data_IF_262287803188
#
_entry.id   IF_262287803188
#
_cell.length_a   1.000
_cell.length_b   1.000
_cell.length_c   1.000
_cell.angle_alpha   90.00
_cell.angle_beta   90.00
_cell.angle_gamma   90.00
#
_symmetry.space_group_name_H-M   'P 1'
#
loop_
_entity.id
_entity.type
_entity.pdbx_description
1 polymer ?
#
# COMPACT_ATOMS: atom_id res chain seq x y z
N UNK A 1 46.81 29.87 31.82
CA UNK A 1 45.25 29.69 30.95
C UNK A 1 45.61 28.07 30.54
N UNK A 2 45.86 27.29 31.18
CA UNK A 2 46.62 26.06 30.46
C UNK A 2 45.61 24.33 31.35
N UNK A 3 44.90 25.05 31.83
CA UNK A 3 44.22 23.56 32.85
C UNK A 3 42.64 22.75 32.32
N UNK A 4 42.47 23.21 32.06
CA UNK A 4 40.92 23.22 31.34
C UNK A 4 40.75 22.42 30.29
N UNK A 5 41.59 22.96 29.32
CA UNK A 5 42.03 21.55 28.36
C UNK A 5 42.05 20.41 28.20
N UNK A 6 43.31 20.06 29.33
CA UNK A 6 43.65 18.40 29.79
C UNK A 6 42.23 17.26 30.15
N UNK A 7 41.60 18.56 30.71
CA UNK A 7 40.20 17.71 31.76
C UNK A 7 39.26 17.21 30.22
N UNK A 8 38.83 18.15 29.56
CA UNK A 8 38.25 17.92 28.01
C UNK A 8 39.15 16.65 27.49
N UNK A 9 40.30 16.46 26.98
CA UNK A 9 41.05 16.00 26.39
C UNK A 9 41.10 13.95 26.89
N UNK A 10 40.66 14.44 28.65
CA UNK A 10 39.99 13.40 29.28
C UNK A 10 39.11 12.46 28.82
N UNK A 11 38.10 13.37 29.11
CA UNK A 11 36.54 13.06 28.89
C UNK A 11 36.58 12.57 27.13
N UNK A 12 37.18 13.26 26.03
CA UNK A 12 36.94 12.84 24.86
C UNK A 12 37.47 11.34 24.90
N UNK A 13 38.78 10.92 25.71
CA UNK A 13 38.98 9.88 25.46
C UNK A 13 38.62 8.67 26.30
N UNK A 14 37.84 9.10 26.67
CA UNK A 14 37.10 7.97 27.57
C UNK A 14 35.68 7.52 26.79
N UNK A 15 35.19 8.98 25.98
CA UNK A 15 34.13 8.63 25.29
C UNK A 15 34.62 7.83 23.93
N UNK A 16 35.86 7.87 23.17
CA UNK A 16 36.35 7.42 22.35
C UNK A 16 36.38 5.80 22.81
N UNK A 17 37.24 5.47 23.99
CA UNK A 17 37.55 3.86 24.67
C UNK A 17 35.75 3.50 24.86
N UNK A 18 35.17 4.12 24.60
CA UNK A 18 33.81 3.45 24.99
C UNK A 18 32.98 3.12 23.87
N UNK A 19 33.16 4.25 22.72
CA UNK A 19 32.91 3.48 21.23
C UNK A 19 33.77 2.72 20.53
N UNK A 20 34.52 2.70 21.11
CA UNK A 20 35.96 1.68 20.37
C UNK A 20 35.19 0.19 21.14
N UNK A 21 35.00 -0.11 22.14
CA UNK A 21 34.57 -1.04 22.99
C UNK A 21 32.94 -1.61 22.30
N UNK A 22 31.78 -0.55 22.09
CA UNK A 22 30.85 -0.84 21.66
C UNK A 22 31.23 -1.39 20.14
N UNK A 23 32.04 -0.68 19.13
CA UNK A 23 32.16 -1.21 17.60
C UNK A 23 32.98 -2.87 18.10
N UNK A 24 33.68 -3.28 18.99
CA UNK A 24 34.34 -4.41 19.14
C UNK A 24 32.92 -5.48 19.82
N UNK A 25 32.15 -4.79 20.75
CA UNK A 25 30.83 -5.95 21.47
C UNK A 25 29.85 -6.31 20.17
N UNK A 26 29.87 -5.30 19.02
CA UNK A 26 29.24 -5.70 17.46
C UNK A 26 29.92 -6.85 17.40
N UNK A 27 29.44 -7.75 17.03
CA UNK A 27 30.03 -8.99 16.48
C UNK A 27 29.95 -9.16 14.74
N UNK A 28 30.88 -9.15 13.78
CA UNK A 28 30.04 -9.14 12.58
C UNK A 28 29.38 -10.72 13.18
N UNK A 29 27.98 -10.53 13.31
CA UNK A 29 26.80 -11.31 13.11
C UNK A 29 27.07 -11.36 11.65
N UNK A 30 26.69 -12.67 10.94
CA UNK A 30 26.92 -12.70 9.49
C UNK A 30 25.66 -12.13 9.18
N UNK A 31 25.24 -11.37 9.00
CA UNK A 31 24.05 -10.57 8.61
C UNK A 31 23.93 -10.66 6.77
N UNK A 32 23.22 -11.63 6.09
CA UNK A 32 23.07 -11.41 4.84
C UNK A 32 22.28 -9.72 4.27
N UNK A 33 23.06 -9.15 3.73
CA UNK A 33 22.49 -8.35 3.01
C UNK A 33 21.23 -8.25 1.36
N UNK A 34 20.49 -8.77 2.05
CA UNK A 34 19.37 -8.84 0.28
C UNK A 34 18.22 -7.88 0.08
N UNK A 35 18.76 -7.22 -1.08
CA UNK A 35 17.77 -6.34 -1.73
C UNK A 35 16.13 -7.11 -2.11
N UNK A 36 15.48 -6.53 -1.42
CA UNK A 36 13.94 -7.14 -2.01
C UNK A 36 13.62 -6.20 -2.62
N UNK A 37 12.96 -6.24 -3.68
CA UNK A 37 12.03 -5.54 -4.93
C UNK A 37 10.48 -5.74 -5.15
N UNK A 38 9.95 -4.64 -5.10
CA UNK A 38 8.12 -4.65 -5.02
C UNK A 38 7.36 -5.54 -4.04
N UNK A 39 6.66 -6.75 -4.77
CA UNK A 39 5.93 -7.13 -3.90
C UNK A 39 6.71 -8.50 -3.28
N UNK A 40 7.77 -9.10 -3.36
CA UNK A 40 8.88 -9.61 -2.58
C UNK A 40 9.02 -9.67 -1.10
N UNK A 41 9.02 -7.41 -1.02
CA UNK A 41 9.07 -7.16 0.20
C UNK A 41 7.57 -7.48 1.32
N UNK A 42 6.39 -7.73 0.73
CA UNK A 42 4.92 -8.12 1.00
C UNK A 42 5.16 -9.41 1.66
N UNK A 43 5.74 -10.48 0.79
CA UNK A 43 6.02 -11.70 0.80
C UNK A 43 7.02 -12.16 1.96
N UNK A 44 7.74 -11.57 1.91
CA UNK A 44 9.03 -11.90 3.13
C UNK A 44 8.28 -11.08 4.45
N UNK A 45 7.26 -10.15 4.56
CA UNK A 45 7.11 -9.93 5.65
C UNK A 45 5.65 -11.10 6.24
N UNK A 46 5.01 -11.46 5.50
CA UNK A 46 3.93 -12.72 5.36
C UNK A 46 3.98 -14.57 5.88
N UNK A 47 5.47 -14.22 5.36
CA UNK A 47 6.33 -15.68 5.51
C UNK A 47 7.28 -15.82 6.42
N UNK A 48 7.95 -14.76 6.93
CA UNK A 48 9.33 -14.83 8.00
C UNK A 48 8.86 -14.14 9.07
N UNK A 49 7.56 -12.97 9.09
CA UNK A 49 7.62 -11.92 10.35
C UNK A 49 5.98 -12.01 10.75
N UNK A 50 5.75 -13.01 10.85
CA UNK A 50 4.32 -13.37 11.48
C UNK A 50 3.38 -12.83 11.15
N UNK A 51 3.56 -11.71 9.70
CA UNK A 51 2.10 -11.26 9.01
C UNK A 51 2.06 -9.80 9.18
N UNK A 52 1.29 -9.12 8.79
CA UNK A 52 0.65 -7.68 9.13
C UNK A 52 0.13 -7.73 10.52
N UNK A 53 0.40 -6.58 11.31
CA UNK A 53 -0.15 -6.18 12.94
C UNK A 53 -1.30 -5.85 12.44
N UNK A 54 -2.44 -5.52 13.66
CA UNK A 54 -3.64 -5.23 13.87
C UNK A 54 -3.58 -3.34 12.92
N UNK A 55 -2.81 -2.49 13.90
CA UNK A 55 -2.55 -1.85 13.05
C UNK A 55 -2.33 -1.10 12.01
N UNK A 56 -1.21 -2.23 11.58
CA UNK A 56 -0.62 -1.93 9.89
C UNK A 56 -1.93 -2.40 8.69
N UNK A 57 -2.97 -3.31 9.31
CA UNK A 57 -3.67 -3.90 8.65
C UNK A 57 -5.05 -2.81 8.52
N UNK A 58 -5.66 -1.67 9.56
CA UNK A 58 -6.27 -0.16 9.73
C UNK A 58 -5.50 0.38 8.53
N UNK A 59 -4.10 0.49 8.86
CA UNK A 59 -3.66 1.74 8.15
C UNK A 59 -3.55 1.41 6.68
N UNK A 60 -3.98 -0.16 5.90
CA UNK A 60 -4.18 -0.48 4.95
C UNK A 60 -5.56 -0.44 4.38
N UNK A 61 -6.09 -0.27 5.16
CA UNK A 61 -7.68 -0.14 4.75
C UNK A 61 -8.28 0.78 4.28
N UNK A 62 -7.73 2.29 4.72
CA UNK A 62 -8.19 3.36 3.65
C UNK A 62 -7.39 3.27 2.53
N UNK A 63 -6.23 2.71 2.05
CA UNK A 63 -5.70 3.11 1.29
C UNK A 63 -6.42 2.02 0.22
N UNK A 64 -6.49 0.53 0.42
CA UNK A 64 -7.71 -0.14 -0.20
C UNK A 64 -8.84 0.75 -0.64
N UNK A 65 -9.47 1.24 0.28
CA UNK A 65 -10.61 2.15 -0.58
C UNK A 65 -10.53 3.21 -1.57
N UNK A 66 -9.42 4.11 -1.53
CA UNK A 66 -8.52 5.39 -2.64
C UNK A 66 -8.30 4.27 -3.40
N UNK A 67 -7.68 3.43 -3.73
CA UNK A 67 -7.42 2.68 -4.65
C UNK A 67 -8.56 1.91 -5.12
N UNK A 68 -9.66 1.93 -4.64
CA UNK A 68 -10.93 1.29 -5.53
C UNK A 68 -11.67 2.19 -6.09
N UNK A 69 -11.36 3.37 -5.33
CA UNK A 69 -12.57 4.59 -5.74
C UNK A 69 -12.03 5.07 -7.06
N UNK A 70 -10.60 5.57 -6.78
CA UNK A 70 -9.65 5.87 -7.66
C UNK A 70 -9.60 5.35 -8.90
N UNK A 71 -9.12 3.48 -8.88
CA UNK A 71 -9.22 2.68 -10.40
C UNK A 71 -10.82 2.54 -10.94
N UNK A 72 -11.78 3.04 -9.85
CA UNK A 72 -13.05 3.48 -10.84
C UNK A 72 -13.47 4.33 -11.60
N UNK A 73 -12.50 5.26 -10.74
CA UNK A 73 -12.44 6.96 -11.79
C UNK A 73 -11.82 6.73 -13.12
N UNK A 74 -10.64 5.93 -12.99
CA UNK A 74 -9.32 5.86 -14.13
C UNK A 74 -10.12 5.42 -15.40
N UNK A 75 -10.88 4.16 -15.25
CA UNK A 75 -11.93 3.61 -15.73
C UNK A 75 -12.76 4.46 -16.50
N UNK A 76 -13.57 5.04 -16.08
CA UNK A 76 -14.28 6.50 -16.14
C UNK A 76 -13.80 7.29 -17.29
N UNK A 77 -12.68 7.53 -16.76
CA UNK A 77 -11.96 8.34 -17.88
C UNK A 77 -11.53 8.12 -19.14
N UNK A 78 -11.00 6.70 -18.75
CA UNK A 78 -10.30 5.67 -19.78
C UNK A 78 -11.87 5.02 -21.13
N UNK A 79 -12.81 4.80 -20.49
CA UNK A 79 -14.18 4.80 -21.58
C UNK A 79 -14.38 5.84 -21.70
N UNK A 80 -14.47 7.61 -21.15
CA UNK A 80 -15.01 8.94 -22.44
C UNK A 80 -13.72 8.92 -23.51
N UNK A 81 -12.79 8.69 -23.08
CA UNK A 81 -11.70 8.57 -23.79
C UNK A 81 -11.59 7.47 -25.21
N UNK A 82 -12.18 6.84 -24.88
CA UNK A 82 -12.74 5.35 -25.92
C UNK A 82 -13.76 5.83 -26.80
N UNK A 83 -14.75 7.09 -26.45
CA UNK A 83 -15.61 7.07 -27.06
C UNK A 83 -16.92 6.11 -26.85
N UNK A 84 -17.04 5.64 -25.97
CA UNK A 84 -17.54 4.47 -25.14
C UNK A 84 -19.01 5.30 -24.78
N UNK A 85 -19.66 5.06 -25.35
CA UNK A 85 -21.81 5.55 -24.52
C UNK A 85 -21.97 4.58 -23.21
N UNK A 86 -22.47 5.02 -22.34
CA UNK A 86 -23.22 3.86 -21.44
C UNK A 86 -24.53 3.17 -22.16
N UNK A 87 -24.85 1.84 -21.94
CA UNK A 87 -25.86 1.63 -22.48
C UNK A 87 -27.24 1.77 -21.42
N UNK A 88 -27.25 2.26 -20.64
CA UNK A 88 -28.11 2.54 -19.45
C UNK A 88 -27.82 4.44 -19.17
N UNK A 89 -28.61 4.88 -19.12
CA UNK A 89 -28.99 6.60 -18.40
C UNK A 89 -28.41 6.49 -17.69
N UNK A 90 -29.31 5.76 -16.26
CA UNK A 90 -28.66 5.69 -15.32
C UNK A 90 -27.40 5.08 -14.72
N UNK A 91 -26.65 4.68 -15.44
CA UNK A 91 -24.95 5.03 -15.55
C UNK A 91 -24.11 5.77 -14.73
N UNK A 92 -24.55 6.95 -15.51
CA UNK A 92 -23.80 8.51 -15.53
C UNK A 92 -24.33 8.74 -13.78
N UNK A 93 -25.39 8.50 -13.45
CA UNK A 93 -26.01 8.72 -12.28
C UNK A 93 -24.71 8.20 -10.66
N UNK A 94 -24.20 6.68 -11.38
CA UNK A 94 -23.68 6.09 -10.59
C UNK A 94 -22.48 6.93 -10.81
N UNK A 95 -21.44 6.79 -12.31
CA UNK A 95 -20.60 7.77 -12.29
C UNK A 95 -20.68 8.81 -11.51
N UNK A 96 -21.38 9.96 -11.36
CA UNK A 96 -21.11 11.36 -10.86
C UNK A 96 -21.21 10.75 -9.40
N UNK A 97 -21.68 10.10 -8.93
CA UNK A 97 -21.56 9.49 -7.49
C UNK A 97 -20.11 9.28 -6.76
N UNK A 98 -19.41 8.15 -8.05
CA UNK A 98 -18.06 8.14 -7.56
C UNK A 98 -16.91 9.22 -7.45
N UNK A 99 -17.10 10.23 -8.70
CA UNK A 99 -17.26 11.62 -8.88
C UNK A 99 -17.19 12.45 -7.69
N UNK A 100 -18.17 12.45 -7.41
CA UNK A 100 -18.56 13.64 -6.16
C UNK A 100 -18.29 12.55 -4.92
N UNK A 101 -17.68 11.53 -4.86
CA UNK A 101 -17.39 10.81 -3.40
C UNK A 101 -16.28 11.14 -3.14
N UNK A 102 -14.97 11.07 -4.27
CA UNK A 102 -13.80 11.69 -4.11
C UNK A 102 -13.22 13.58 -4.02
N UNK A 103 -14.29 14.20 -4.74
CA UNK A 103 -14.27 15.19 -4.57
C UNK A 103 -14.80 16.05 -3.23
N UNK A 104 -15.32 14.84 -2.60
CA UNK A 104 -15.81 15.57 -1.04
C UNK A 104 -15.15 15.11 -0.18
N UNK A 105 -13.77 14.49 -0.64
CA UNK A 105 -12.49 13.73 0.17
C UNK A 105 -13.27 13.12 1.11
N UNK A 106 -13.80 11.76 0.51
CA UNK A 106 -14.23 10.74 1.32
C UNK A 106 -13.14 9.27 0.72
N UNK A 107 -12.24 9.64 -0.73
CA UNK A 107 -11.54 9.11 -0.60
C UNK A 107 -11.07 7.47 0.06
N UNK A 108 -10.54 7.95 1.22
CA UNK A 108 -10.43 7.29 2.37
C UNK A 108 -11.10 6.70 3.45
N UNK A 109 -12.58 6.65 3.32
CA UNK A 109 -13.77 6.55 4.06
C UNK A 109 -13.82 4.94 3.61
N UNK A 110 -14.83 4.46 4.70
CA UNK A 110 -15.99 3.22 4.30
C UNK A 110 -16.70 3.19 3.12
N UNK A 111 -17.09 2.69 2.47
CA UNK A 111 -17.97 2.61 1.58
C UNK A 111 -19.39 2.80 2.02
N UNK A 112 -20.23 3.67 1.77
CA UNK A 112 -21.56 3.70 1.75
C UNK A 112 -22.40 2.46 1.23
N UNK A 113 -23.49 2.56 1.34
CA UNK A 113 -24.41 1.50 0.10
C UNK A 113 -24.54 2.45 -0.95
N UNK A 114 -24.77 3.45 -1.11
CA UNK A 114 -24.78 4.11 -2.51
C UNK A 114 -23.45 3.81 -3.46
N UNK A 115 -22.05 4.19 -3.08
CA UNK A 115 -20.84 4.09 -3.66
C UNK A 115 -20.84 2.01 -3.94
N UNK A 116 -21.29 1.59 -2.75
CA UNK A 116 -20.68 0.24 -3.10
C UNK A 116 -21.68 -0.78 -4.22
N UNK A 117 -22.86 0.60 -4.31
CA UNK A 117 -24.14 -0.23 -5.35
C UNK A 117 -23.55 0.39 -7.05
N UNK A 118 -22.84 1.60 -6.95
CA UNK A 118 -22.53 2.09 -7.81
C UNK A 118 -21.40 1.72 -8.70
N UNK A 119 -20.25 0.62 -7.84
CA UNK A 119 -18.83 0.00 -8.09
C UNK A 119 -19.84 -1.15 -8.75
N UNK A 120 -20.28 -1.88 -8.01
CA UNK A 120 -21.06 -2.95 -8.53
C UNK A 120 -21.91 -2.89 -9.83
N UNK A 121 -22.53 -1.91 -10.09
CA UNK A 121 -23.54 -1.81 -11.54
C UNK A 121 -22.42 -1.23 -12.64
N UNK A 122 -21.31 -0.46 -11.86
CA UNK A 122 -20.42 0.30 -13.52
C UNK A 122 -19.60 -1.28 -13.89
N UNK A 123 -19.15 -1.98 -12.86
CA UNK A 123 -18.43 -2.86 -13.12
C UNK A 123 -18.84 -4.09 -14.24
N UNK A 124 -20.66 -3.93 -14.05
CA UNK A 124 -21.42 -4.70 -14.45
C UNK A 124 -21.15 -4.62 -16.26
N UNK A 125 -20.94 -3.31 -16.60
CA UNK A 125 -21.22 -2.63 -17.76
C UNK A 125 -20.45 -2.95 -18.74
N UNK A 126 -20.91 -3.51 -19.92
CA UNK A 126 -19.98 -4.19 -20.60
C UNK A 126 -18.83 -3.34 -21.36
N UNK A 127 -18.77 -1.87 -21.59
CA UNK A 127 -18.25 -0.98 -22.06
C UNK A 127 -17.09 -0.41 -20.68
N UNK A 128 -17.70 -0.93 -19.69
CA UNK A 128 -16.53 -0.42 -18.52
C UNK A 128 -15.60 -1.95 -18.70
N UNK A 129 -15.81 -2.94 -19.14
CA UNK A 129 -14.91 -4.13 -19.06
C UNK A 129 -14.21 -3.85 -20.03
N UNK A 130 -14.37 -3.62 -22.00
CA UNK A 130 -13.91 -2.78 -22.77
C UNK A 130 -12.86 -2.01 -22.55
N UNK A 131 -13.55 -1.75 -21.73
CA UNK A 131 -12.06 -0.24 -21.24
C UNK A 131 -11.08 -0.86 -20.43
N UNK A 132 -11.45 -1.96 -19.70
CA UNK A 132 -10.14 -2.62 -18.97
C UNK A 132 -9.63 -3.48 -19.37
N UNK A 133 -9.93 -3.83 -20.45
CA UNK A 133 -9.46 -4.48 -21.19
C UNK A 133 -8.36 -4.13 -21.86
N UNK A 134 -8.24 -2.56 -22.18
CA UNK A 134 -7.33 -1.86 -22.52
C UNK A 134 -6.52 -0.78 -21.81
N UNK A 135 -6.54 -1.44 -20.22
CA UNK A 135 -6.11 -1.02 -19.19
C UNK A 135 -4.56 -0.48 -18.93
N UNK A 136 -3.82 -1.37 -20.41
CA UNK A 136 -2.34 -0.82 -20.06
C UNK A 136 -2.46 0.20 -20.57
N UNK A 137 -3.27 1.29 -22.02
CA UNK A 137 -2.81 2.56 -22.99
C UNK A 137 -3.56 3.30 -22.23
N UNK A 138 -4.05 3.08 -20.23
CA UNK A 138 -4.54 4.27 -19.83
C UNK A 138 -3.75 3.67 -18.13
N UNK A 139 -2.80 3.28 -18.04
CA UNK A 139 -2.18 3.11 -17.12
C UNK A 139 -2.88 2.71 -15.57
N UNK A 140 -4.21 1.82 -15.84
CA UNK A 140 -5.22 1.66 -14.91
C UNK A 140 -4.38 -0.18 -14.44
N UNK A 141 -4.43 0.32 -13.16
CA UNK A 141 -3.59 -1.01 -12.35
C UNK A 141 -4.35 -2.35 -12.36
N UNK A 142 -3.90 -3.71 -13.11
CA UNK A 142 -4.58 -4.80 -13.07
C UNK A 142 -5.14 -5.24 -11.37
N UNK A 143 -4.70 -4.83 -10.43
CA UNK A 143 -5.76 -5.30 -9.12
C UNK A 143 -7.13 -4.49 -9.43
N UNK A 144 -7.54 -4.08 -10.21
CA UNK A 144 -8.93 -2.57 -10.08
C UNK A 144 -9.55 -3.96 -10.19
N UNK A 145 -9.24 -4.98 -10.84
CA UNK A 145 -10.60 -6.21 -10.95
C UNK A 145 -10.65 -6.93 -9.84
N UNK A 146 -9.55 -7.19 -9.23
CA UNK A 146 -9.95 -7.59 -7.56
C UNK A 146 -11.04 -6.79 -6.94
N UNK A 147 -10.61 -5.66 -6.50
CA UNK A 147 -11.15 -4.85 -5.42
C UNK A 147 -12.98 -5.16 -6.22
N UNK A 148 -13.37 -4.84 -7.49
CA UNK A 148 -14.82 -5.01 -7.80
C UNK A 148 -15.42 -5.84 -8.17
N UNK A 149 -14.66 -7.11 -8.30
CA UNK A 149 -15.06 -8.62 -7.56
C UNK A 149 -15.54 -8.66 -6.21
N UNK A 150 -14.65 -7.91 -5.75
CA UNK A 150 -14.52 -8.42 -3.93
C UNK A 150 -15.26 -6.94 -3.16
N UNK A 151 -16.38 -6.07 -4.01
CA UNK A 151 -16.31 -5.16 -3.50
C UNK A 151 -17.87 -5.09 -2.00
N UNK A 152 -18.16 -6.21 -2.68
CA UNK A 152 -19.22 -6.73 -1.11
C UNK A 152 -18.80 -6.44 -0.05
N UNK A 153 -17.73 -7.38 -0.14
CA UNK A 153 -16.99 -7.69 1.34
C UNK A 153 -15.88 -6.50 1.67
N UNK A 154 -15.67 -5.36 0.86
CA UNK A 154 -14.79 -4.30 1.06
C UNK A 154 -15.52 -3.43 1.30
N UNK A 155 -17.12 -3.03 1.26
CA UNK A 155 -18.12 -2.66 1.81
C UNK A 155 -18.55 -2.78 3.17
N UNK A 156 -17.88 -4.15 3.96
CA UNK A 156 -18.79 -4.33 5.09
C UNK A 156 -18.07 -3.41 6.13
N UNK A 157 -19.02 -3.65 7.06
CA UNK A 157 -18.58 -2.89 8.72
C UNK A 157 -17.37 -3.25 9.17
N UNK A 158 -17.23 -4.75 9.21
CA UNK A 158 -16.13 -5.24 9.87
C UNK A 158 -14.89 -5.78 8.79
N UNK A 159 -15.01 -5.13 7.52
CA UNK A 159 -14.40 -5.97 6.57
C UNK A 159 -12.60 -5.82 6.93
N UNK A 160 -12.33 -6.92 7.40
CA UNK A 160 -10.90 -7.27 7.51
C UNK A 160 -10.02 -7.44 5.92
N UNK A 161 -9.26 -6.42 5.60
CA UNK A 161 -8.18 -6.77 4.53
C UNK A 161 -7.82 -8.37 4.88
N UNK A 162 -7.82 -9.20 3.37
CA UNK A 162 -6.40 -10.23 3.23
C UNK A 162 -5.34 -10.12 3.06
N UNK A 163 -4.07 -11.26 3.16
CA UNK A 163 -3.43 -10.93 2.91
C UNK A 163 -3.33 -10.69 1.26
N UNK A 164 -4.26 -11.15 0.31
CA UNK A 164 -4.11 -11.06 -1.22
C UNK A 164 -4.60 -9.69 -1.19
N UNK A 165 -5.75 -8.78 -0.27
CA UNK A 165 -5.67 -7.59 -1.08
C UNK A 165 -4.66 -6.75 -0.83
N UNK A 166 -4.03 -7.10 0.57
CA UNK A 166 -2.51 -5.89 0.94
C UNK A 166 -2.06 -6.45 -0.12
N UNK A 167 -1.31 -7.80 -0.59
CA UNK A 167 -0.61 -7.89 -1.86
C UNK A 167 -0.63 -6.94 -3.40
N UNK A 168 -1.89 -6.99 -3.44
CA UNK A 168 -2.58 -5.96 -4.27
C UNK A 168 -2.70 -4.56 -4.60
N UNK A 169 -2.64 -4.00 -3.22
CA UNK A 169 -2.54 -2.93 -2.38
C UNK A 169 -1.19 -1.88 -2.66
N UNK A 170 -1.46 -1.05 -3.62
CA UNK A 170 -0.20 0.26 -4.44
C UNK A 170 -0.36 1.04 -3.06
N UNK A 171 0.64 0.71 -2.33
CA UNK A 171 1.14 1.81 -1.20
C UNK A 171 2.11 2.67 -1.85
N UNK A 172 2.40 3.83 -1.79
CA UNK A 172 3.44 4.77 -2.40
C UNK A 172 4.30 4.74 -1.80
N UNK A 173 5.48 4.45 -2.28
CA UNK A 173 7.05 3.82 -1.41
C UNK A 173 7.73 5.77 -0.40
N UNK A 174 7.20 4.97 0.74
CA UNK A 174 7.99 6.35 1.56
C UNK A 174 9.35 6.02 1.73
N UNK A 175 10.16 5.89 1.24
CA UNK A 175 11.58 5.89 1.12
C UNK A 175 11.93 4.17 1.16
N UNK A 176 13.43 3.96 1.86
CA UNK A 176 13.98 2.13 2.46
C UNK A 176 13.11 1.64 3.03
N UNK A 177 12.40 0.92 3.18
CA UNK A 177 12.24 -0.23 4.33
C UNK A 177 12.89 -1.14 4.45
N UNK A 178 13.46 -1.18 5.81
CA UNK A 178 14.29 -2.33 6.16
C UNK A 178 13.83 -3.64 7.09
N UNK A 179 14.02 -4.61 6.69
CA UNK A 179 13.41 -5.99 6.96
C UNK A 179 14.32 -6.66 8.04
N UNK A 180 13.76 -7.08 8.93
CA UNK A 180 15.05 -7.91 9.76
C UNK A 180 14.48 -9.42 10.19
N UNK A 181 14.84 -10.69 9.52
CA UNK A 181 13.95 -11.50 9.49
C UNK A 181 15.04 -13.05 9.62
N UNK A 182 14.87 -14.20 10.13
CA UNK A 182 15.95 -14.93 10.60
C UNK A 182 15.49 -16.25 9.15
N UNK A 183 16.41 -16.68 8.57
CA UNK A 183 16.07 -18.03 7.62
C UNK A 183 16.65 -19.12 7.96
N UNK A 184 16.21 -20.78 8.72
CA UNK A 184 17.35 -21.32 8.81
C UNK A 184 18.08 -21.04 9.49
N UNK A 185 18.27 -20.21 10.50
CA UNK A 185 19.31 -19.71 11.56
C UNK A 185 20.20 -19.03 10.95
N UNK A 186 19.80 -18.25 10.08
CA UNK A 186 20.73 -17.21 9.28
C UNK A 186 20.04 -15.91 9.38
N UNK A 187 20.49 -14.94 10.10
CA UNK A 187 19.80 -13.39 10.07
C UNK A 187 19.99 -12.45 8.08
N UNK A 188 19.01 -12.15 8.30
CA UNK A 188 18.84 -11.01 6.76
C UNK A 188 18.18 -9.75 7.29
N UNK A 189 18.95 -8.70 6.25
CA UNK A 189 18.83 -7.20 6.67
C UNK A 189 18.69 -6.62 5.36
#
# INVERSE_FOLDING_TARGET
MGVCQSTEVIKARNVSNRIDKQLQVDPKELVQKLLLLGIYILISVILHLNGFTHAEVEERKCIIYSNTVRSMLELLEAKSDLCLEFEDKNMMNYANSITKHIDNGLEFAPFNTQIKEAIQKLWQDPNIRIAFEKRADYHIHDSASYYFENIERIAEKDYRPTNQVILHTRVPTTGVVKLLFTLNGIDFK
#
